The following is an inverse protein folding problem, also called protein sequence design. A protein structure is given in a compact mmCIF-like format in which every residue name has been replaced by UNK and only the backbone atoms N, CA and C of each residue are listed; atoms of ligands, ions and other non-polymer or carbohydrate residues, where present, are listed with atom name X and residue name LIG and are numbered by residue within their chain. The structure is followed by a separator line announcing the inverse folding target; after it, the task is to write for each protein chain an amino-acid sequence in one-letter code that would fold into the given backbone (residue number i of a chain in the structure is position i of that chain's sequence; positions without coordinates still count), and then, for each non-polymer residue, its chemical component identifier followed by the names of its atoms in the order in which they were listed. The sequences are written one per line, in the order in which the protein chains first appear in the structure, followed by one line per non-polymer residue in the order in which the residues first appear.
data_IF_503971699320
#
_entry.id   IF_503971699320
#
_cell.length_a   1.000
_cell.length_b   1.000
_cell.length_c   1.000
_cell.angle_alpha   90.00
_cell.angle_beta   90.00
_cell.angle_gamma   90.00
#
_symmetry.space_group_name_H-M   'P 1'
#
loop_
_entity.id
_entity.type
_entity.pdbx_description
1 polymer ?
#
# COMPACT_ATOMS: atom_id res chain seq x y z
N UNK A 1 -26.83 -25.15 5.76
CA UNK A 1 -27.16 -26.54 6.03
C UNK A 1 -26.50 -27.35 4.68
N UNK A 2 -26.86 -26.74 3.55
CA UNK A 2 -26.00 -27.52 1.93
C UNK A 2 -24.33 -27.29 2.19
N UNK A 3 -23.78 -26.22 2.68
CA UNK A 3 -22.58 -25.97 2.96
C UNK A 3 -22.31 -26.75 4.00
N UNK A 4 -22.87 -27.21 5.17
CA UNK A 4 -22.17 -27.96 6.18
C UNK A 4 -21.82 -29.38 6.30
N UNK A 5 -23.15 -29.74 4.76
CA UNK A 5 -23.39 -31.51 4.61
C UNK A 5 -24.19 -31.77 5.07
N UNK A 6 -25.17 -30.91 5.77
CA UNK A 6 -26.13 -31.43 6.42
C UNK A 6 -27.66 -31.66 5.14
N UNK A 7 -27.42 -31.01 4.07
CA UNK A 7 -27.91 -30.77 3.45
C UNK A 7 -27.81 -31.80 1.99
N UNK A 8 -28.14 -32.23 1.04
CA UNK A 8 -27.63 -32.91 -0.57
C UNK A 8 -27.52 -31.99 -1.18
N UNK A 9 -26.44 -31.40 -1.93
CA UNK A 9 -25.85 -30.34 -2.69
C UNK A 9 -26.72 -31.40 -4.26
N UNK A 10 -26.92 -29.80 -5.46
CA UNK A 10 -27.34 -30.55 -6.47
C UNK A 10 -26.72 -29.62 -7.52
N UNK A 11 -25.16 -30.01 -7.92
CA UNK A 11 -24.74 -29.53 -9.00
C UNK A 11 -24.05 -28.10 -8.53
N UNK A 12 -23.96 -27.51 -7.13
CA UNK A 12 -24.17 -26.32 -6.81
C UNK A 12 -22.59 -26.28 -5.93
N UNK A 13 -21.09 -25.49 -6.41
CA UNK A 13 -20.14 -26.00 -5.73
C UNK A 13 -20.51 -24.93 -4.22
N UNK A 14 -18.81 -25.22 -3.54
CA UNK A 14 -19.23 -24.49 -2.47
C UNK A 14 -19.02 -22.85 -2.46
N UNK A 15 -18.76 -22.36 -3.73
CA UNK A 15 -18.23 -21.29 -3.76
C UNK A 15 -19.51 -20.41 -4.45
N UNK A 16 -20.45 -21.02 -4.77
CA UNK A 16 -21.73 -21.15 -5.83
C UNK A 16 -22.26 -20.59 -4.09
N UNK A 17 -22.61 -21.35 -2.98
CA UNK A 17 -23.15 -21.69 -2.00
C UNK A 17 -22.62 -20.61 -1.24
N UNK A 18 -21.30 -20.00 -1.03
CA UNK A 18 -20.88 -18.79 -0.30
C UNK A 18 -21.59 -17.58 -1.01
N UNK A 19 -21.13 -17.62 -2.07
CA UNK A 19 -21.23 -16.35 -2.96
C UNK A 19 -22.32 -16.03 -2.61
N UNK A 20 -23.67 -17.11 -2.67
CA UNK A 20 -25.27 -17.29 -2.84
C UNK A 20 -25.23 -16.42 -1.69
N UNK A 21 -25.02 -16.50 -0.43
CA UNK A 21 -25.36 -16.42 1.02
C UNK A 21 -25.07 -15.05 1.04
N UNK A 22 -23.32 -14.75 1.00
CA UNK A 22 -22.75 -12.84 0.96
C UNK A 22 -23.58 -12.24 0.01
N UNK A 23 -24.18 -12.76 -1.38
CA UNK A 23 -25.36 -12.19 -2.35
C UNK A 23 -26.54 -11.65 -1.68
N UNK A 24 -27.08 -12.99 -0.77
CA UNK A 24 -28.24 -12.71 -0.21
C UNK A 24 -28.52 -11.75 1.06
N UNK A 25 -27.38 -11.63 1.59
CA UNK A 25 -27.05 -10.43 2.75
C UNK A 25 -27.04 -8.95 2.17
N UNK A 26 -26.12 -8.77 0.88
CA UNK A 26 -26.45 -7.54 0.09
C UNK A 26 -26.81 -7.14 -0.83
N UNK A 27 -28.14 -8.02 -1.37
CA UNK A 27 -29.09 -7.84 -2.30
C UNK A 27 -29.98 -6.86 -2.10
N UNK A 28 -30.55 -7.17 -0.84
CA UNK A 28 -31.87 -6.44 -0.07
C UNK A 28 -31.35 -5.13 0.60
N UNK A 29 -30.36 -4.60 0.62
CA UNK A 29 -30.16 -3.36 1.24
C UNK A 29 -30.51 -2.80 -0.23
N UNK A 30 -30.04 -3.37 -1.25
CA UNK A 30 -30.47 -1.97 -2.68
C UNK A 30 -31.93 -1.91 -2.93
N UNK A 31 -32.70 -2.88 -3.03
CA UNK A 31 -34.14 -3.04 -3.03
C UNK A 31 -35.42 -2.86 -1.81
N UNK A 32 -34.51 -2.88 -0.42
CA UNK A 32 -35.95 -2.83 0.44
C UNK A 32 -35.65 -1.50 1.50
N UNK A 33 -34.44 -0.90 1.24
CA UNK A 33 -34.98 0.35 2.34
C UNK A 33 -34.66 -0.55 3.96
N UNK A 34 -35.27 -1.95 4.51
CA UNK A 34 -34.85 -2.33 5.82
C UNK A 34 -33.16 -2.68 5.10
N UNK A 35 -32.37 -1.73 6.64
CA UNK A 35 -31.14 -2.05 6.63
C UNK A 35 -30.74 -3.67 7.11
N UNK A 36 -30.43 -4.21 7.16
CA UNK A 36 -29.32 -5.23 8.23
C UNK A 36 -30.48 -6.63 8.67
N UNK A 37 -31.90 -6.66 8.57
CA UNK A 37 -32.37 -8.29 8.81
C UNK A 37 -31.92 -9.25 8.52
N UNK A 38 -31.51 -9.49 6.89
CA UNK A 38 -31.05 -10.74 6.42
C UNK A 38 -29.45 -10.66 6.96
N UNK A 39 -28.28 -10.00 7.01
CA UNK A 39 -27.15 -9.76 7.85
C UNK A 39 -27.69 -10.63 9.23
N UNK A 40 -28.07 -10.16 9.99
CA UNK A 40 -28.56 -10.36 11.81
C UNK A 40 -28.82 -11.99 11.01
N UNK A 41 -29.84 -11.99 10.34
CA UNK A 41 -30.70 -13.82 10.23
C UNK A 41 -29.23 -14.50 10.15
N UNK A 42 -28.70 -13.82 8.84
CA UNK A 42 -27.43 -14.80 8.72
C UNK A 42 -26.72 -15.64 9.91
N UNK A 43 -26.35 -14.27 10.36
CA UNK A 43 -26.03 -14.68 12.03
C UNK A 43 -26.49 -15.42 12.76
N UNK A 44 -27.84 -15.36 13.41
CA UNK A 44 -28.72 -16.16 13.52
C UNK A 44 -28.57 -17.66 13.24
N UNK A 45 -28.82 -17.81 11.97
CA UNK A 45 -28.76 -19.06 11.48
C UNK A 45 -27.46 -19.51 11.87
N UNK A 46 -26.48 -18.82 11.87
CA UNK A 46 -25.13 -19.66 11.64
C UNK A 46 -24.78 -19.95 12.83
N UNK A 47 -25.25 -18.81 13.61
CA UNK A 47 -25.04 -19.11 15.60
C UNK A 47 -25.98 -20.21 15.98
N UNK A 48 -27.49 -20.40 15.65
CA UNK A 48 -27.92 -21.83 15.88
C UNK A 48 -27.51 -23.23 15.72
N UNK A 49 -26.79 -23.00 14.20
CA UNK A 49 -26.57 -24.20 13.08
C UNK A 49 -24.57 -24.92 14.26
N UNK A 50 -24.29 -23.68 15.10
CA UNK A 50 -22.85 -24.29 15.33
C UNK A 50 -22.96 -24.39 16.99
N UNK A 51 -24.18 -24.05 17.72
CA UNK A 51 -24.96 -24.41 19.09
C UNK A 51 -25.68 -25.75 19.62
N UNK A 52 -24.53 -26.51 20.19
CA UNK A 52 -25.16 -27.65 20.19
C UNK A 52 -25.16 -28.00 18.88
N UNK A 53 -24.59 -28.80 17.98
CA UNK A 53 -24.68 -29.20 17.02
C UNK A 53 -24.79 -30.45 17.01
N UNK A 54 -25.75 -31.06 16.45
CA UNK A 54 -26.44 -32.57 16.71
C UNK A 54 -26.03 -33.17 15.06
N UNK A 55 -25.36 -32.93 14.25
CA UNK A 55 -25.88 -33.66 12.61
C UNK A 55 -24.38 -34.81 12.75
N UNK A 56 -25.32 -35.69 11.96
CA UNK A 56 -24.39 -36.93 11.40
C UNK A 56 -23.28 -36.52 10.63
N UNK A 57 -22.94 -35.69 10.26
CA UNK A 57 -21.79 -35.24 9.44
C UNK A 57 -20.36 -34.45 11.16
N UNK A 58 -19.46 -35.29 11.04
CA UNK A 58 -18.13 -34.83 11.44
C UNK A 58 -17.98 -33.27 11.28
N UNK A 59 -17.73 -33.11 10.07
CA UNK A 59 -17.20 -31.67 10.07
C UNK A 59 -18.38 -30.98 9.88
N UNK A 60 -19.23 -31.20 10.23
CA UNK A 60 -21.01 -30.21 9.67
C UNK A 60 -20.72 -28.76 10.67
N UNK A 61 -20.52 -29.17 12.00
CA UNK A 61 -19.91 -27.95 13.14
C UNK A 61 -18.44 -26.96 12.52
N UNK A 62 -17.69 -27.40 12.07
CA UNK A 62 -16.92 -27.16 11.78
C UNK A 62 -16.80 -25.99 10.29
N UNK A 63 -17.53 -26.87 9.25
CA UNK A 63 -18.23 -25.65 7.94
C UNK A 63 -18.75 -24.68 8.73
N UNK A 64 -19.65 -24.47 9.58
CA UNK A 64 -20.11 -23.99 10.22
C UNK A 64 -19.65 -22.24 10.70
N UNK A 65 -18.39 -22.76 11.80
CA UNK A 65 -17.48 -21.98 12.12
C UNK A 65 -16.67 -21.40 10.91
N UNK A 66 -16.49 -22.20 9.76
CA UNK A 66 -16.29 -21.83 8.76
C UNK A 66 -16.55 -20.05 7.75
N UNK A 67 -18.11 -20.67 8.10
CA UNK A 67 -19.38 -19.61 7.52
C UNK A 67 -18.98 -18.39 8.45
N UNK A 68 -19.33 -18.45 9.39
CA UNK A 68 -19.18 -17.78 10.55
C UNK A 68 -17.98 -16.83 10.31
N UNK A 69 -17.01 -17.32 10.16
CA UNK A 69 -15.32 -16.47 9.62
C UNK A 69 -15.48 -15.73 8.48
N UNK A 70 -16.37 -16.28 7.53
CA UNK A 70 -16.67 -15.22 6.30
C UNK A 70 -17.61 -14.43 6.50
N UNK A 71 -18.52 -14.34 6.84
CA UNK A 71 -19.92 -13.72 7.39
C UNK A 71 -18.98 -12.20 8.24
N UNK A 72 -18.40 -12.98 9.32
CA UNK A 72 -17.83 -11.66 9.63
C UNK A 72 -16.90 -11.16 9.21
N UNK A 73 -15.90 -11.30 7.92
CA UNK A 73 -15.30 -10.79 6.98
C UNK A 73 -15.86 -9.29 6.57
N UNK A 74 -17.01 -10.05 5.89
CA UNK A 74 -18.36 -9.33 4.44
C UNK A 74 -19.01 -8.65 5.25
N UNK A 75 -19.99 -8.74 6.62
CA UNK A 75 -20.95 -7.85 7.24
C UNK A 75 -20.85 -7.58 8.27
N UNK A 76 -21.44 -6.14 8.19
CA UNK A 76 -21.66 -5.91 9.40
C UNK A 76 -22.94 -6.05 10.03
N UNK A 77 -22.72 -6.93 11.25
CA UNK A 77 -24.48 -7.23 12.20
C UNK A 77 -24.79 -5.48 12.38
N UNK A 78 -25.98 -5.50 12.91
CA UNK A 78 -26.80 -4.34 13.29
C UNK A 78 -26.06 -4.20 14.35
N UNK A 79 -26.28 -2.59 14.72
CA UNK A 79 -26.32 -2.32 16.45
C UNK A 79 -27.25 -3.06 17.78
N UNK A 80 -28.45 -3.96 17.11
CA UNK A 80 -28.79 -4.19 17.92
C UNK A 80 -28.60 -5.92 18.18
N UNK A 81 -27.94 -6.61 17.28
CA UNK A 81 -27.59 -7.85 16.95
C UNK A 81 -26.24 -8.00 17.80
N UNK A 82 -25.20 -6.90 17.48
CA UNK A 82 -23.68 -6.87 18.12
C UNK A 82 -23.54 -7.07 19.40
N UNK A 83 -24.39 -6.91 20.63
CA UNK A 83 -23.90 -7.34 21.89
C UNK A 83 -24.31 -8.54 22.03
N UNK A 84 -24.95 -9.40 21.46
CA UNK A 84 -25.07 -11.05 21.48
C UNK A 84 -24.49 -11.46 20.52
N UNK A 85 -23.87 -10.87 18.87
CA UNK A 85 -23.19 -11.85 18.60
C UNK A 85 -21.62 -11.48 18.93
N UNK A 86 -21.30 -11.06 19.59
CA UNK A 86 -19.89 -10.40 20.35
C UNK A 86 -20.11 -11.85 21.93
N UNK A 87 -20.87 -11.57 22.08
CA UNK A 87 -20.57 -12.28 23.55
C UNK A 87 -20.31 -13.63 22.89
N UNK A 88 -21.44 -14.28 21.93
CA UNK A 88 -21.49 -15.85 21.58
C UNK A 88 -20.09 -16.06 20.75
N UNK A 89 -19.27 -15.05 20.34
CA UNK A 89 -18.30 -15.49 20.02
C UNK A 89 -17.11 -15.38 20.97
N UNK A 90 -17.11 -14.16 22.10
CA UNK A 90 -16.04 -14.37 23.26
C UNK A 90 -16.19 -15.61 24.06
N UNK A 91 -17.88 -15.98 24.67
CA UNK A 91 -17.69 -17.53 25.14
C UNK A 91 -17.20 -18.75 24.69
N UNK A 92 -17.73 -18.51 23.01
CA UNK A 92 -17.18 -19.41 22.74
C UNK A 92 -15.22 -19.63 22.55
N UNK A 93 -14.89 -18.19 22.71
CA UNK A 93 -12.84 -18.33 23.02
C UNK A 93 -12.69 -18.25 24.17
N UNK A 94 -13.41 -17.94 25.31
CA UNK A 94 -13.30 -18.02 27.00
C UNK A 94 -13.40 -19.51 27.26
N UNK A 95 -13.44 -20.69 26.92
CA UNK A 95 -13.95 -21.93 27.49
C UNK A 95 -12.94 -22.99 27.20
N UNK A 96 -11.71 -23.28 28.06
CA UNK A 96 -10.57 -23.87 27.77
C UNK A 96 -10.78 -25.16 27.33
N UNK A 97 -10.44 -25.74 26.15
CA UNK A 97 -10.28 -27.13 25.97
C UNK A 97 -11.90 -27.15 24.97
N UNK A 98 -12.53 -26.41 24.32
CA UNK A 98 -13.32 -25.62 23.59
C UNK A 98 -12.49 -26.19 21.59
N UNK A 99 -13.56 -26.78 20.49
CA UNK A 99 -12.61 -27.36 19.70
C UNK A 99 -12.94 -26.10 18.73
N UNK A 100 -12.98 -24.98 19.03
CA UNK A 100 -13.40 -23.95 17.95
C UNK A 100 -12.95 -22.64 18.64
N UNK A 101 -11.79 -22.61 19.46
CA UNK A 101 -11.54 -21.01 20.35
C UNK A 101 -10.62 -20.24 19.62
N UNK A 102 -10.13 -21.06 18.71
CA UNK A 102 -9.19 -20.30 17.47
C UNK A 102 -10.03 -19.71 16.24
N UNK A 103 -10.49 -20.09 15.97
CA UNK A 103 -11.53 -19.75 14.93
C UNK A 103 -12.61 -18.41 15.50
N UNK A 104 -13.62 -18.63 16.27
CA UNK A 104 -14.02 -17.43 16.83
C UNK A 104 -13.36 -16.33 17.81
N UNK A 105 -12.23 -16.78 17.74
CA UNK A 105 -11.17 -15.42 18.23
C UNK A 105 -11.11 -14.92 16.79
N UNK A 106 -10.59 -15.82 15.75
CA UNK A 106 -11.03 -14.40 14.40
C UNK A 106 -11.81 -13.95 13.50
N UNK A 107 -13.17 -14.80 14.26
CA UNK A 107 -14.69 -14.36 13.67
C UNK A 107 -14.50 -12.44 14.32
N UNK A 108 -14.21 -12.86 15.55
CA UNK A 108 -14.68 -11.62 16.72
C UNK A 108 -13.40 -10.27 16.04
N UNK A 109 -12.29 -11.09 15.87
CA UNK A 109 -11.22 -10.00 15.12
C UNK A 109 -11.75 -9.10 13.93
N UNK A 110 -12.20 -10.43 12.83
CA UNK A 110 -12.62 -9.94 11.66
C UNK A 110 -13.59 -9.14 12.03
N UNK A 111 -14.97 -9.22 12.45
CA UNK A 111 -16.31 -8.70 12.86
C UNK A 111 -15.83 -7.15 13.71
N UNK A 112 -14.86 -7.02 14.29
CA UNK A 112 -13.91 -5.41 15.07
C UNK A 112 -13.84 -4.81 13.20
N UNK A 113 -13.15 -5.58 12.72
CA UNK A 113 -12.22 -4.89 11.83
C UNK A 113 -13.36 -4.40 10.42
N UNK A 114 -14.48 -5.30 10.30
CA UNK A 114 -15.80 -5.18 9.51
C UNK A 114 -16.51 -3.49 10.33
N UNK A 115 -16.43 -3.54 11.40
CA UNK A 115 -16.84 -2.33 12.16
C UNK A 115 -16.46 -1.43 11.37
N UNK A 116 -15.12 -1.21 11.59
CA UNK A 116 -13.66 -0.31 11.66
C UNK A 116 -13.85 0.27 10.08
N UNK A 117 -13.76 -0.47 9.29
CA UNK A 117 -13.48 -0.54 8.00
C UNK A 117 -14.32 -0.13 6.16
N UNK A 118 -15.51 -1.30 7.03
CA UNK A 118 -16.55 -1.47 5.75
C UNK A 118 -16.53 -3.36 5.97
N UNK A 119 -17.29 -3.85 5.10
CA UNK A 119 -16.87 -5.35 5.34
C UNK A 119 -16.04 -5.37 3.44
N UNK A 120 -15.49 -6.12 3.04
CA UNK A 120 -14.80 -6.89 2.19
C UNK A 120 -16.14 -6.58 1.22
N UNK A 121 -15.60 -6.21 -0.20
CA UNK A 121 -16.76 -5.45 -1.63
C UNK A 121 -16.32 -6.79 -2.56
N UNK A 122 -15.06 -8.01 -2.34
CA UNK A 122 -14.92 -8.50 -3.61
C UNK A 122 -15.33 -9.76 -2.69
N UNK A 123 -15.68 -10.58 -3.18
CA UNK A 123 -16.26 -12.58 -3.15
C UNK A 123 -14.89 -12.88 -2.88
N UNK A 124 -14.46 -14.28 -1.97
CA UNK A 124 -13.55 -14.99 -2.70
C UNK A 124 -13.33 -15.29 -3.04
N UNK A 125 -12.00 -15.39 -4.24
CA UNK A 125 -11.72 -16.60 -5.05
C UNK A 125 -12.01 -17.81 -4.83
N UNK A 126 -11.78 -19.02 -5.75
CA UNK A 126 -11.44 -19.82 -5.48
C UNK A 126 -10.26 -20.43 -4.55
N UNK A 127 -9.81 -20.05 -5.23
CA UNK A 127 -8.00 -20.63 -4.08
C UNK A 127 -8.20 -19.79 -2.43
N UNK A 128 -8.72 -18.47 -2.27
CA UNK A 128 -8.93 -18.28 -1.00
C UNK A 128 -10.31 -18.63 -0.42
N UNK A 129 -10.74 -19.23 -0.92
CA UNK A 129 -11.89 -19.94 -0.47
C UNK A 129 -11.51 -21.29 0.01
N UNK A 130 -10.47 -21.57 -0.62
CA UNK A 130 -10.22 -23.16 -0.74
C UNK A 130 -8.91 -23.40 0.57
N UNK A 131 -8.36 -22.39 0.55
CA UNK A 131 -7.58 -21.89 2.06
C UNK A 131 -8.34 -21.72 3.24
N UNK A 132 -9.39 -20.86 3.31
CA UNK A 132 -10.06 -20.54 4.18
C UNK A 132 -11.08 -21.73 4.38
N UNK A 133 -11.35 -23.08 3.97
CA UNK A 133 -11.74 -24.24 4.13
C UNK A 133 -10.85 -25.37 4.77
N UNK A 134 -9.37 -24.95 4.51
CA UNK A 134 -8.21 -25.92 4.83
C UNK A 134 -8.00 -24.88 6.51
N UNK A 135 -8.66 -24.04 6.97
CA UNK A 135 -8.61 -23.47 8.30
C UNK A 135 -7.32 -22.41 7.85
N UNK A 136 -6.85 -21.98 6.75
CA UNK A 136 -5.98 -20.86 6.69
C UNK A 136 -6.57 -19.65 6.50
N UNK A 137 -6.46 -18.61 7.56
CA UNK A 137 -6.96 -17.32 7.94
C UNK A 137 -5.83 -16.36 7.52
N UNK A 138 -4.59 -16.88 6.71
CA UNK A 138 -3.39 -15.93 6.36
C UNK A 138 -2.86 -15.88 4.75
N UNK A 139 -2.50 -15.26 3.98
CA UNK A 139 -1.02 -15.60 2.70
C UNK A 139 -0.37 -14.63 3.09
N UNK A 140 0.96 -14.89 2.39
CA UNK A 140 2.09 -14.36 2.45
C UNK A 140 1.96 -13.49 1.31
N UNK A 141 2.00 -12.10 1.15
CA UNK A 141 2.32 -11.35 0.38
C UNK A 141 3.38 -10.79 0.17
N UNK A 142 3.40 -10.53 -1.37
CA UNK A 142 4.94 -9.72 -1.91
C UNK A 142 4.75 -8.09 -1.86
N UNK A 143 5.01 -7.30 -1.21
CA UNK A 143 5.36 -5.83 -1.33
C UNK A 143 6.61 -5.35 -1.89
N UNK A 144 6.81 -4.70 -3.17
CA UNK A 144 8.30 -4.15 -3.19
C UNK A 144 8.09 -2.70 -2.75
N UNK A 145 9.74 -3.02 -2.79
CA UNK A 145 9.85 -1.10 -2.60
C UNK A 145 11.11 -0.35 -3.19
N UNK A 146 10.84 0.77 -3.62
CA UNK A 146 11.93 1.56 -4.22
C UNK A 146 13.64 0.43 -4.47
N UNK A 147 13.95 0.22 -5.77
CA UNK A 147 15.31 -0.62 -5.99
C UNK A 147 15.06 -2.03 -5.92
N UNK A 148 13.49 -2.49 -5.97
CA UNK A 148 13.46 -3.74 -5.94
C UNK A 148 13.83 -4.57 -4.92
N UNK A 149 13.29 -4.10 -3.63
CA UNK A 149 13.23 -4.57 -2.52
C UNK A 149 12.26 -5.32 -2.62
N UNK A 150 12.22 -6.71 -2.34
CA UNK A 150 11.12 -7.45 -1.61
C UNK A 150 10.60 -7.57 -0.11
N UNK A 151 9.73 -7.29 -0.01
CA UNK A 151 9.05 -7.70 1.39
C UNK A 151 7.96 -8.48 1.40
N UNK A 152 8.08 -9.74 2.28
CA UNK A 152 6.76 -10.64 1.98
C UNK A 152 6.30 -10.30 3.44
N UNK A 153 4.74 -10.09 3.51
CA UNK A 153 4.36 -9.57 4.75
C UNK A 153 3.01 -10.57 4.86
N UNK A 154 2.80 -11.55 6.23
CA UNK A 154 1.74 -11.52 6.11
C UNK A 154 0.25 -11.36 6.59
N UNK A 155 -0.28 -11.59 5.48
CA UNK A 155 -1.80 -10.66 5.32
C UNK A 155 -3.06 -11.83 6.17
N UNK A 156 -3.75 -11.19 6.60
CA UNK A 156 -4.96 -11.93 7.53
C UNK A 156 -6.26 -11.50 6.27
N UNK A 157 -7.26 -11.93 6.36
CA UNK A 157 -8.56 -11.76 5.47
C UNK A 157 -8.70 -10.42 5.52
N UNK A 158 -9.27 -9.78 6.49
CA UNK A 158 -9.18 -8.89 7.04
C UNK A 158 -8.28 -7.49 7.39
N UNK A 159 -6.79 -7.94 6.56
CA UNK A 159 -5.94 -6.73 6.36
C UNK A 159 -5.96 -5.87 5.08
N UNK A 160 -6.12 -5.07 5.99
CA UNK A 160 -6.40 -3.19 4.70
C UNK A 160 -4.98 -2.37 4.62
N UNK A 161 -4.85 -1.65 3.44
CA UNK A 161 -3.31 -1.09 3.27
C UNK A 161 -2.83 -0.42 4.27
N UNK A 162 -3.64 0.12 5.73
CA UNK A 162 -2.92 0.72 6.49
C UNK A 162 -2.30 -0.09 7.14
N UNK A 163 -3.02 -1.73 7.45
CA UNK A 163 -1.87 -2.02 8.43
C UNK A 163 -0.53 -2.97 7.44
N UNK A 164 -0.54 -2.66 6.50
CA UNK A 164 0.32 -2.79 5.26
C UNK A 164 1.50 -1.61 5.35
N UNK A 165 1.45 -0.75 5.55
CA UNK A 165 1.55 0.56 5.80
C UNK A 165 2.58 0.72 7.37
N UNK A 166 1.57 0.60 8.37
CA UNK A 166 1.69 0.15 9.62
C UNK A 166 3.10 -0.61 10.05
N UNK A 167 2.99 -2.02 9.24
CA UNK A 167 4.42 -3.24 9.16
C UNK A 167 5.29 -2.66 8.61
N UNK A 168 5.56 -1.92 7.64
CA UNK A 168 6.27 -1.54 6.59
C UNK A 168 7.02 -0.47 7.31
N UNK A 169 6.31 0.47 8.25
CA UNK A 169 6.95 1.83 8.82
C UNK A 169 7.49 1.43 10.07
N UNK A 170 6.95 0.14 11.05
CA UNK A 170 7.43 -0.47 11.95
C UNK A 170 9.12 -1.00 11.96
N UNK A 171 8.96 -1.58 10.85
CA UNK A 171 10.58 -2.08 9.93
C UNK A 171 11.65 -1.15 9.75
N UNK A 172 10.61 -0.17 9.24
CA UNK A 172 11.83 1.18 9.48
C UNK A 172 11.52 1.78 10.39
N UNK A 173 11.75 1.59 11.41
CA UNK A 173 11.79 2.25 12.88
C UNK A 173 11.03 3.75 13.07
N UNK A 174 10.06 3.51 12.17
CA UNK A 174 8.89 4.78 12.01
C UNK A 174 7.56 4.34 12.97
N UNK A 175 6.87 5.01 14.10
CA UNK A 175 5.93 4.85 14.92
C UNK A 175 5.04 5.97 14.89
N UNK A 176 5.09 7.31 14.55
CA UNK A 176 4.84 8.18 14.65
C UNK A 176 3.42 8.21 13.61
N UNK A 177 2.06 8.42 13.81
CA UNK A 177 0.74 8.55 12.83
C UNK A 177 1.22 9.25 11.70
N UNK A 178 2.06 10.81 11.83
CA UNK A 178 2.78 11.56 10.59
C UNK A 178 3.27 11.00 9.50
N UNK A 179 4.07 10.23 10.52
CA UNK A 179 5.38 9.43 9.54
C UNK A 179 4.23 8.31 8.97
N UNK A 180 3.05 8.06 9.16
CA UNK A 180 2.35 6.74 8.60
C UNK A 180 1.49 7.23 7.44
N UNK A 181 1.45 8.48 7.45
CA UNK A 181 0.24 9.50 6.44
C UNK A 181 1.60 10.03 5.47
N UNK A 182 2.97 9.76 5.62
CA UNK A 182 3.63 10.36 4.83
C UNK A 182 3.75 9.03 3.32
N UNK A 183 2.89 7.85 3.87
CA UNK A 183 3.44 6.69 2.59
C UNK A 183 2.13 6.06 1.94
N UNK A 184 2.05 5.22 1.33
CA UNK A 184 1.36 4.39 0.48
C UNK A 184 1.14 3.46 -0.21
N UNK A 185 0.66 2.52 -0.41
CA UNK A 185 0.91 1.34 -1.08
C UNK A 185 -0.16 1.84 -2.38
N UNK A 186 0.63 0.84 -3.44
CA UNK A 186 0.19 1.27 -4.67
C UNK A 186 -0.20 0.05 -5.66
N UNK A 187 -1.36 -0.27 -6.31
CA UNK A 187 -1.34 -1.59 -7.03
C UNK A 187 -1.04 -0.85 -8.13
N UNK A 188 0.12 -1.65 -9.16
CA UNK A 188 0.78 -1.47 -10.76
C UNK A 188 0.69 -2.71 -11.40
N UNK A 189 -0.02 -2.49 -12.23
CA UNK A 189 -0.25 -3.39 -13.57
C UNK A 189 0.10 -3.39 -14.66
N UNK A 190 -0.08 -4.03 -15.59
CA UNK A 190 0.92 -3.71 -17.41
C UNK A 190 1.86 -3.32 -17.06
N UNK A 191 3.07 -3.79 -16.80
CA UNK A 191 4.38 -3.53 -16.51
C UNK A 191 4.60 -2.30 -16.23
N UNK A 192 3.65 -1.72 -15.54
CA UNK A 192 4.25 0.03 -15.09
C UNK A 192 3.55 0.94 -15.72
N UNK A 193 2.43 0.56 -16.97
CA UNK A 193 1.71 1.55 -17.83
C UNK A 193 0.34 2.12 -16.21
N UNK A 194 0.24 1.58 -15.09
CA UNK A 194 -1.26 1.74 -14.82
C UNK A 194 -0.20 1.51 -12.85
N UNK A 195 -0.70 3.10 -12.75
CA UNK A 195 -0.26 2.88 -11.06
C UNK A 195 -1.44 3.71 -10.28
N UNK A 196 -1.77 2.90 -9.45
CA UNK A 196 -2.95 3.07 -8.54
C UNK A 196 -2.69 3.16 -6.95
N UNK A 197 -2.98 4.12 -6.47
CA UNK A 197 -2.76 4.69 -4.79
C UNK A 197 -3.87 4.04 -4.41
N UNK A 198 -3.60 3.00 -3.07
CA UNK A 198 -4.62 2.09 -2.39
C UNK A 198 -5.05 3.33 -1.63
N UNK A 199 -6.38 3.60 -1.28
CA UNK A 199 -7.03 4.05 0.13
C UNK A 199 -6.74 3.16 1.47
N UNK A 200 -6.38 3.86 2.34
CA UNK A 200 -5.44 2.84 3.77
C UNK A 200 -6.71 2.13 3.96
N UNK A 201 -8.10 2.29 3.81
CA UNK A 201 -9.14 1.74 4.38
C UNK A 201 -9.47 0.25 3.41
N UNK A 202 -8.66 0.19 2.25
CA UNK A 202 -9.03 -0.42 1.03
C UNK A 202 -8.01 -1.91 1.59
N UNK A 203 -9.27 -3.29 1.49
CA UNK A 203 -8.77 -4.56 1.58
C UNK A 203 -7.63 -4.84 0.74
N UNK A 204 -6.28 -5.52 1.24
CA UNK A 204 -5.74 -5.95 0.51
C UNK A 204 -5.59 -7.45 -0.73
N UNK A 205 -6.62 -8.32 -0.10
CA UNK A 205 -7.34 -9.46 -0.76
C UNK A 205 -8.56 -8.90 -1.53
N UNK A 206 -8.98 -7.67 -1.89
CA UNK A 206 -9.95 -7.04 -2.40
C UNK A 206 -9.05 -7.04 -3.73
N UNK A 207 -8.25 -6.30 -3.57
CA UNK A 207 -7.11 -5.51 -4.53
C UNK A 207 -6.58 -6.55 -5.25
N UNK A 208 -6.12 -7.64 -4.70
CA UNK A 208 -5.45 -8.97 -5.46
C UNK A 208 -6.24 -9.73 -6.31
N UNK A 209 -7.70 -9.75 -5.78
CA UNK A 209 -8.95 -10.65 -6.33
C UNK A 209 -9.44 -9.71 -7.40
N UNK A 210 -9.66 -8.70 -7.53
CA UNK A 210 -9.80 -7.74 -8.70
C UNK A 210 -8.42 -7.77 -9.99
N UNK A 211 -7.12 -7.64 -9.37
CA UNK A 211 -5.78 -7.53 -10.21
C UNK A 211 -5.49 -8.57 -11.07
N UNK A 212 -5.43 -9.74 -10.14
CA UNK A 212 -5.24 -11.01 -10.59
C UNK A 212 -5.73 -11.51 -12.49
N UNK A 213 -7.23 -11.31 -12.57
CA UNK A 213 -8.25 -11.31 -13.38
C UNK A 213 -7.16 -10.52 -14.68
N UNK A 214 -6.78 -9.46 -14.45
CA UNK A 214 -6.43 -8.45 -15.41
C UNK A 214 -5.04 -8.56 -15.66
N UNK A 215 -4.50 -8.24 -15.24
CA UNK A 215 -3.07 -8.60 -14.85
C UNK A 215 -2.23 -9.71 -14.12
N UNK A 216 -2.25 -10.93 -14.60
CA UNK A 216 -1.39 -12.05 -13.70
C UNK A 216 0.10 -11.48 -12.97
N UNK A 217 0.78 -10.69 -13.48
CA UNK A 217 2.30 -9.55 -13.40
C UNK A 217 1.89 -8.39 -12.11
N UNK A 218 0.56 -8.29 -11.97
CA UNK A 218 -0.04 -6.88 -10.94
C UNK A 218 1.52 -7.22 -9.82
N UNK A 219 1.44 -6.18 -9.13
CA UNK A 219 2.81 -5.76 -8.11
C UNK A 219 2.03 -5.14 -6.92
N UNK A 220 2.32 -4.94 -5.42
CA UNK A 220 2.01 -4.47 -4.84
C UNK A 220 3.00 -3.45 -4.88
N UNK A 221 3.19 -2.45 -4.57
CA UNK A 221 4.71 -1.38 -4.15
C UNK A 221 4.41 0.06 -2.80
N UNK A 222 5.11 -0.13 -1.97
CA UNK A 222 5.16 0.54 -1.06
C UNK A 222 6.13 1.70 -0.96
N UNK A 223 5.65 2.91 -0.85
CA UNK A 223 6.26 4.26 -1.17
C UNK A 223 6.22 5.32 -0.40
N UNK A 224 7.04 6.36 -0.11
CA UNK A 224 6.91 7.69 0.40
C UNK A 224 6.18 8.78 -0.70
N UNK A 225 5.29 9.13 -0.02
CA UNK A 225 4.28 9.99 -1.28
C UNK A 225 4.61 11.87 -0.43
N UNK A 226 4.89 12.32 0.22
CA UNK A 226 4.97 12.82 0.98
C UNK A 226 6.06 13.33 1.71
N UNK A 227 6.73 14.58 1.69
CA UNK A 227 7.80 14.73 2.50
C UNK A 227 7.87 16.19 3.06
N UNK A 228 7.10 16.20 4.42
CA UNK A 228 7.05 17.01 5.35
C UNK A 228 7.67 16.80 6.32
N UNK A 229 8.46 15.52 6.73
CA UNK A 229 8.98 15.13 7.93
C UNK A 229 10.37 15.16 7.30
N UNK A 230 11.29 15.60 8.21
CA UNK A 230 12.59 14.83 8.47
C UNK A 230 13.07 13.82 7.89
N UNK A 231 13.99 13.08 7.26
CA UNK A 231 14.31 11.82 6.78
C UNK A 231 14.87 11.72 8.13
N UNK A 232 15.11 10.66 8.66
CA UNK A 232 15.51 9.80 9.78
C UNK A 232 16.48 8.49 8.95
N UNK A 233 17.80 8.93 9.16
CA UNK A 233 18.70 8.28 8.59
C UNK A 233 19.36 7.16 9.62
N UNK A 234 18.92 6.62 10.52
CA UNK A 234 19.36 5.66 11.13
C UNK A 234 19.09 3.95 11.14
N UNK A 235 18.00 4.00 10.70
CA UNK A 235 17.48 2.89 9.87
C UNK A 235 18.01 2.20 8.70
N UNK A 236 18.71 1.30 8.46
CA UNK A 236 19.19 0.63 6.52
C UNK A 236 18.15 0.45 6.00
N UNK A 237 17.37 -0.17 5.75
CA UNK A 237 15.67 -0.26 5.08
C UNK A 237 15.12 1.03 4.73
N UNK A 238 15.16 1.43 5.20
CA UNK A 238 14.32 3.48 5.23
C UNK A 238 15.40 3.97 4.88
N UNK A 239 16.79 4.32 4.74
CA UNK A 239 17.38 4.87 4.02
C UNK A 239 17.77 4.31 3.10
N UNK A 240 17.94 2.77 2.33
CA UNK A 240 17.93 2.28 1.12
C UNK A 240 16.79 2.92 0.58
N UNK A 241 15.54 2.21 0.80
CA UNK A 241 14.16 2.70 0.37
C UNK A 241 13.94 3.89 -0.41
N UNK A 242 14.19 4.90 0.60
CA UNK A 242 14.08 6.94 0.36
C UNK A 242 15.30 7.06 -0.47
N UNK A 243 16.62 6.16 -0.74
CA UNK A 243 18.24 6.58 -1.81
C UNK A 243 17.78 5.97 -3.07
N UNK A 244 16.83 5.01 -3.06
CA UNK A 244 16.37 4.38 -4.85
C UNK A 244 14.71 5.04 -5.07
N UNK A 245 14.55 5.42 -4.01
CA UNK A 245 13.32 6.53 -4.21
C UNK A 245 13.25 7.81 -4.95
N UNK A 246 14.44 8.17 -4.54
CA UNK A 246 15.07 9.83 -4.91
C UNK A 246 16.29 9.44 -5.93
N UNK A 247 17.03 9.00 -5.83
CA UNK A 247 18.35 8.93 -7.23
C UNK A 247 17.55 8.85 -8.43
N UNK A 248 16.03 8.27 -9.28
CA UNK A 248 15.52 8.56 -10.28
C UNK A 248 15.95 10.20 -10.50
N UNK A 249 15.11 10.63 -10.01
CA UNK A 249 14.61 12.10 -9.94
C UNK A 249 16.16 12.78 -9.54
N UNK A 250 17.31 12.54 -9.01
CA UNK A 250 18.08 13.25 -9.15
C UNK A 250 18.87 13.32 -10.34
N UNK A 251 18.69 11.91 -11.08
CA UNK A 251 19.46 11.70 -12.19
C UNK A 251 18.94 12.32 -13.59
N UNK A 252 17.25 12.27 -13.52
CA UNK A 252 16.86 13.02 -14.36
C UNK A 252 16.65 14.88 -13.82
N UNK A 253 17.54 15.31 -13.09
CA UNK A 253 17.79 16.39 -12.76
C UNK A 253 16.62 17.25 -12.37
N UNK A 254 15.52 16.98 -11.47
CA UNK A 254 14.27 16.76 -10.98
C UNK A 254 14.35 17.85 -9.23
N UNK A 255 15.56 17.30 -9.09
CA UNK A 255 15.73 17.64 -7.32
C UNK A 255 16.66 19.29 -7.74
N UNK A 256 16.42 20.04 -6.75
CA UNK A 256 17.01 21.49 -6.46
C UNK A 256 18.99 22.04 -6.56
N UNK A 257 19.09 20.30 -6.19
CA UNK A 257 20.80 20.31 -5.87
C UNK A 257 20.97 20.26 -7.67
N UNK A 258 20.18 20.34 -8.66
CA UNK A 258 20.95 20.51 -9.82
C UNK A 258 20.71 21.83 -10.62
N UNK A 259 21.49 22.11 -10.46
CA UNK A 259 20.99 23.16 -11.41
C UNK A 259 20.36 23.76 -12.71
N UNK A 260 19.51 24.21 -13.40
CA UNK A 260 18.57 24.23 -14.31
C UNK A 260 19.25 24.71 -15.30
N UNK A 261 20.51 25.29 -15.02
CA UNK A 261 21.44 25.89 -16.52
C UNK A 261 22.95 25.59 -16.14
N UNK A 262 23.80 26.72 -16.44
CA UNK A 262 24.92 26.29 -16.35
C UNK A 262 25.71 26.17 -15.35
N UNK A 263 25.91 24.94 -14.75
CA UNK A 263 26.43 24.74 -13.40
C UNK A 263 27.66 26.02 -12.80
N UNK A 264 27.85 26.22 -11.63
CA UNK A 264 28.28 27.05 -10.96
C UNK A 264 29.74 26.08 -10.69
N UNK A 265 30.71 25.91 -10.16
CA UNK A 265 31.68 25.38 -9.49
C UNK A 265 31.62 24.50 -8.18
N UNK A 266 30.68 25.41 -7.62
CA UNK A 266 29.67 24.97 -6.46
C UNK A 266 29.36 23.18 -6.83
N UNK A 267 28.06 23.59 -7.64
CA UNK A 267 27.63 22.73 -8.31
C UNK A 267 28.28 21.50 -9.09
N UNK A 268 29.22 21.42 -9.32
CA UNK A 268 29.87 20.72 -10.02
C UNK A 268 30.87 19.81 -9.20
N UNK A 269 30.93 20.35 -7.43
CA UNK A 269 31.38 19.78 -6.75
C UNK A 269 30.74 18.82 -5.92
N UNK A 270 29.64 19.60 -5.74
CA UNK A 270 28.78 18.94 -5.06
C UNK A 270 27.58 17.90 -5.84
N UNK A 271 27.78 17.57 -7.48
CA UNK A 271 27.38 16.47 -8.23
C UNK A 271 28.62 16.02 -7.91
N UNK A 272 30.00 16.14 -8.05
CA UNK A 272 30.78 15.10 -8.04
C UNK A 272 31.05 14.45 -6.87
N UNK A 273 30.66 15.07 -5.64
CA UNK A 273 30.40 13.83 -4.64
C UNK A 273 29.54 13.36 -4.38
N UNK A 274 28.16 13.63 -5.27
CA UNK A 274 27.03 12.86 -5.06
C UNK A 274 27.24 11.62 -5.59
N UNK A 275 28.03 11.42 -6.82
CA UNK A 275 28.69 10.46 -7.79
C UNK A 275 29.59 9.63 -7.05
N UNK A 276 30.35 10.65 -6.33
CA UNK A 276 31.63 9.03 -5.29
C UNK A 276 30.35 8.52 -4.16
N UNK A 277 29.33 9.39 -3.35
CA UNK A 277 28.98 8.86 -3.04
C UNK A 277 27.69 7.72 -3.22
N UNK A 278 27.19 7.64 -4.56
CA UNK A 278 26.53 6.68 -5.29
C UNK A 278 27.22 5.51 -5.69
N UNK A 279 28.86 5.74 -6.11
CA UNK A 279 29.60 4.44 -6.16
C UNK A 279 29.77 3.90 -5.42
N UNK A 280 30.26 4.59 -3.68
CA UNK A 280 30.46 3.87 -2.73
C UNK A 280 29.13 3.32 -1.98
N UNK A 281 27.88 3.67 -2.10
CA UNK A 281 26.44 2.90 -2.05
C UNK A 281 26.73 1.63 -2.73
N UNK A 282 26.89 1.33 -4.14
CA UNK A 282 26.53 0.16 -4.50
C UNK A 282 27.97 -1.02 -3.86
N UNK A 283 28.32 -0.62 -2.74
CA UNK A 283 29.39 -1.12 -1.78
C UNK A 283 30.86 -1.72 -2.57
N UNK A 284 31.27 -1.13 -3.52
CA UNK A 284 32.32 -1.02 -3.99
C UNK A 284 33.69 -0.25 -3.51
N UNK A 285 34.96 -0.97 -3.54
CA UNK A 285 36.13 -0.68 -2.78
C UNK A 285 36.97 0.37 -4.02
N UNK A 286 37.26 -0.31 -5.28
CA UNK A 286 37.56 0.32 -6.08
C UNK A 286 37.49 1.84 -6.45
N UNK A 287 38.28 2.43 -7.17
CA UNK A 287 38.24 3.70 -7.82
C UNK A 287 37.08 3.80 -9.20
N UNK A 288 36.38 4.67 -9.50
CA UNK A 288 35.26 4.56 -9.96
C UNK A 288 35.45 4.74 -11.58
N UNK A 289 35.09 4.05 -12.74
CA UNK A 289 35.61 4.03 -14.06
C UNK A 289 34.96 5.17 -14.82
N UNK A 290 35.28 5.42 -15.83
CA UNK A 290 34.25 6.43 -17.02
C UNK A 290 33.18 6.16 -16.91
N UNK A 291 32.99 4.92 -17.26
CA UNK A 291 31.10 3.99 -17.09
C UNK A 291 30.25 4.01 -15.71
N UNK A 292 31.08 4.19 -14.86
CA UNK A 292 30.09 4.01 -13.26
C UNK A 292 30.20 5.53 -13.37
N UNK A 293 31.02 6.39 -13.49
CA UNK A 293 30.89 8.25 -13.28
C UNK A 293 29.57 8.20 -14.07
N UNK A 294 29.56 7.95 -15.23
CA UNK A 294 28.82 8.56 -16.22
C UNK A 294 26.75 8.05 -15.91
N UNK A 295 26.94 6.74 -14.97
CA UNK A 295 25.69 6.58 -14.82
C UNK A 295 25.09 6.80 -13.47
N UNK A 296 25.89 7.64 -12.86
CA UNK A 296 25.56 8.85 -11.43
C UNK A 296 25.41 9.94 -11.58
N UNK A 297 26.32 10.96 -12.68
CA UNK A 297 25.75 12.28 -13.27
C UNK A 297 24.39 12.59 -14.14
N UNK A 298 23.67 13.19 -14.07
CA UNK A 298 22.57 13.82 -14.55
C UNK A 298 22.88 13.70 -16.16
N UNK A 299 22.72 13.16 -17.23
CA UNK A 299 23.03 13.03 -17.97
C UNK A 299 23.21 14.27 -19.11
N UNK A 300 22.39 15.38 -18.61
CA UNK A 300 22.08 16.78 -18.97
C UNK A 300 23.85 17.72 -18.80
N UNK A 301 24.95 17.21 -17.77
CA UNK A 301 26.04 17.95 -17.88
C UNK A 301 27.00 16.51 -18.53
N UNK A 302 27.34 15.56 -18.27
CA UNK A 302 28.01 14.63 -18.54
C UNK A 302 28.34 14.86 -20.13
N UNK A 303 27.44 15.69 -21.44
CA UNK A 303 27.48 15.74 -22.23
C UNK A 303 28.42 17.30 -22.56
N UNK A 304 28.06 18.56 -21.70
CA UNK A 304 28.72 19.39 -21.54
C UNK A 304 29.85 19.33 -21.26
N UNK A 305 30.64 18.37 -20.46
CA UNK A 305 31.33 18.89 -19.80
C UNK A 305 32.55 17.57 -19.83
N UNK A 306 34.01 17.66 -20.00
CA UNK A 306 34.64 16.49 -20.29
C UNK A 306 34.37 15.49 -19.52
N UNK A 307 34.10 14.21 -20.31
CA UNK A 307 34.21 12.94 -19.25
C UNK A 307 35.63 12.71 -18.35
N UNK A 308 36.60 12.64 -18.58
CA UNK A 308 37.85 12.86 -17.64
C UNK A 308 37.54 13.93 -16.90
N UNK A 309 36.88 14.99 -17.01
CA UNK A 309 37.31 15.64 -15.84
C UNK A 309 36.42 15.69 -14.84
N UNK A 310 35.04 14.67 -15.00
CA UNK A 310 34.19 14.04 -13.71
C UNK A 310 34.58 13.02 -13.22
N UNK A 311 35.42 11.95 -14.27
CA UNK A 311 36.04 11.19 -13.41
C UNK A 311 37.56 11.44 -12.41
N UNK A 312 38.66 12.58 -12.51
CA UNK A 312 39.22 13.16 -11.62
C UNK A 312 38.81 13.84 -10.64
N UNK A 313 37.21 14.56 -11.01
CA UNK A 313 36.94 15.12 -9.73
C UNK A 313 36.57 13.78 -8.83
N UNK A 314 35.57 13.16 -9.55
CA UNK A 314 34.86 11.91 -8.69
C UNK A 314 35.81 11.11 -7.87
N UNK A 315 36.93 10.68 -8.27
CA UNK A 315 38.43 9.90 -7.67
C UNK A 315 38.49 11.05 -6.43
N UNK A 316 39.08 12.23 -6.45
CA UNK A 316 39.40 13.23 -5.68
C UNK A 316 38.01 12.92 -4.78
N UNK A 317 37.38 12.58 -4.79
CA UNK A 317 35.90 13.02 -3.60
C UNK A 317 36.10 11.99 -2.91
N UNK A 318 36.60 10.56 -4.05
CA UNK A 318 36.22 9.05 -2.86
C UNK A 318 37.35 8.97 -1.73
N UNK A 319 38.35 9.35 -1.74
CA UNK A 319 39.35 9.39 -0.52
C UNK A 319 38.69 10.25 1.07
N UNK A 320 37.69 11.13 0.68
CA UNK A 320 37.14 11.29 2.10
C UNK A 320 35.38 10.33 1.89
N UNK A 321 35.49 9.68 1.10
CA UNK A 321 34.02 8.56 0.89
C UNK A 321 34.23 7.18 1.19
N UNK A 322 35.43 6.90 0.68
CA UNK A 322 36.16 5.62 0.39
C UNK A 322 35.85 5.06 2.21
N UNK A 323 36.10 5.50 3.73
CA UNK A 323 36.11 5.11 4.79
C UNK A 323 34.57 4.89 5.35
N UNK A 324 33.75 5.05 4.68
CA UNK A 324 31.97 5.23 4.84
C UNK A 324 31.49 3.98 4.83
N UNK A 325 30.22 3.00 5.37
CA UNK A 325 29.78 2.34 4.30
C UNK A 325 28.70 2.64 3.37
N UNK A 326 28.15 1.23 2.96
CA UNK A 326 27.20 1.96 1.90
C UNK A 326 25.77 2.89 2.35
N UNK A 327 25.55 2.00 3.57
CA UNK A 327 24.20 2.93 4.08
C UNK A 327 24.61 4.21 4.71
N UNK A 328 25.87 4.29 5.36
CA UNK A 328 26.17 6.00 5.41
C UNK A 328 26.20 6.60 3.84
N UNK A 329 26.58 6.06 3.14
CA UNK A 329 27.12 6.58 1.09
C UNK A 329 26.00 6.92 1.56
N UNK A 330 24.74 5.98 1.26
CA UNK A 330 23.27 6.58 1.06
C UNK A 330 22.41 7.80 2.02
N UNK A 331 23.12 7.79 3.07
CA UNK A 331 22.15 8.55 3.99
C UNK A 331 23.16 9.91 3.80
N UNK A 332 24.41 10.00 3.58
CA UNK A 332 25.04 11.19 3.26
C UNK A 332 24.61 11.74 1.56
N UNK A 333 24.24 11.16 0.98
CA UNK A 333 23.34 10.93 -0.48
C UNK A 333 22.35 12.01 0.07
N UNK A 334 21.05 11.20 0.56
CA UNK A 334 19.72 11.57 1.07
C UNK A 334 20.05 12.81 1.48
N UNK A 335 20.80 13.27 2.56
CA UNK A 335 21.11 14.47 3.59
C UNK A 335 21.93 16.00 2.80
N UNK A 336 21.88 15.32 1.33
CA UNK A 336 22.70 15.89 0.57
C UNK A 336 21.13 17.29 -0.47
N UNK A 337 20.53 15.98 -0.50
CA UNK A 337 19.29 15.99 -1.97
C UNK A 337 18.21 16.40 -1.20
N UNK A 338 18.36 15.83 0.04
CA UNK A 338 16.83 16.57 1.00
C UNK A 338 16.55 17.44 1.48
N UNK A 339 17.53 17.80 2.15
CA UNK A 339 17.87 19.66 3.05
C UNK A 339 17.42 20.70 1.14
N UNK A 340 17.10 20.54 0.43
CA UNK A 340 16.80 21.30 -0.21
C UNK A 340 15.15 21.55 -0.99
N UNK A 341 14.24 20.16 -0.03
CA UNK A 341 13.28 19.98 -0.38
C UNK A 341 11.65 20.35 0.67
N UNK A 342 12.80 20.62 1.71
CA UNK A 342 11.95 21.74 2.54
C UNK A 342 11.47 23.03 2.48
N UNK A 343 12.88 23.71 2.17
CA UNK A 343 12.84 25.17 1.71
C UNK A 343 11.92 25.39 0.72
N UNK A 344 11.73 24.97 -0.19
CA UNK A 344 11.51 25.17 -1.50
C UNK A 344 9.80 25.48 -1.90
N UNK A 345 9.30 24.51 -0.57
CA UNK A 345 7.73 24.50 -0.99
C UNK A 345 7.11 25.70 0.14
N UNK A 346 7.60 25.93 1.03
CA UNK A 346 7.35 27.16 2.51
C UNK A 346 7.10 28.21 1.68
N UNK A 347 7.95 28.92 0.41
CA UNK A 347 8.57 29.77 0.04
C UNK A 347 7.76 30.38 -1.18
N UNK A 348 6.42 29.25 -1.51
CA UNK A 348 5.74 29.44 -3.13
C UNK A 348 4.35 30.09 -2.65
N UNK A 349 4.19 29.83 -1.34
CA UNK A 349 2.67 30.22 -0.89
C UNK A 349 2.40 31.00 0.14
N UNK A 350 2.55 32.36 -0.70
CA UNK A 350 2.58 33.58 0.22
C UNK A 350 1.37 34.18 -0.73
N UNK A 351 -0.15 34.37 0.00
CA UNK A 351 -1.34 35.55 -0.03
C UNK A 351 -2.20 35.28 -1.24
N UNK A 352 -3.39 35.47 -1.09
CA UNK A 352 -4.48 35.97 -1.86
C UNK A 352 -5.67 34.44 -2.11
N UNK A 353 -6.60 34.35 -2.33
CA UNK A 353 -8.18 36.15 -1.58
C UNK A 353 -9.01 35.09 -2.13
N UNK A 354 -10.06 34.77 -2.12
CA UNK A 354 -11.45 34.38 -2.41
C UNK A 354 -12.60 34.84 -3.66
N UNK A 355 -13.14 34.02 -3.75
CA UNK A 355 -14.50 33.89 -4.45
C UNK A 355 -15.06 33.62 -6.10
N UNK A 356 -15.97 32.48 -6.08
CA UNK A 356 -17.32 31.74 -6.58
C UNK A 356 -17.34 31.71 -8.15
N UNK A 357 -17.88 30.84 -8.50
CA UNK A 357 -18.96 30.18 -9.35
C UNK A 357 -19.13 30.49 -10.72
N UNK A 358 -20.09 28.94 -11.38
CA UNK A 358 -20.63 29.05 -12.78
C UNK A 358 -19.48 28.09 -13.89
N UNK A 359 -19.67 27.50 -14.91
CA UNK A 359 -20.76 26.76 -14.73
C UNK A 359 -21.00 26.16 -16.90
N UNK A 360 -20.71 25.41 -17.26
CA UNK A 360 -20.49 24.44 -17.95
C UNK A 360 -19.99 23.26 -18.79
N UNK A 361 -20.56 22.62 -19.35
CA UNK A 361 -20.13 21.12 -20.23
C UNK A 361 -19.74 20.75 -21.74
N UNK A 362 -18.59 19.47 -21.37
CA UNK A 362 -18.70 18.60 -22.37
C UNK A 362 -18.09 19.01 -24.05
N UNK A 363 -16.92 18.73 -24.39
CA UNK A 363 -17.00 17.72 -25.40
C UNK A 363 -15.11 16.75 -25.46
N UNK A 364 -15.33 15.97 -26.48
CA UNK A 364 -14.62 15.01 -26.73
C UNK A 364 -13.37 15.38 -27.68
N UNK A 365 -12.32 14.98 -27.45
CA UNK A 365 -11.27 13.92 -27.51
C UNK A 365 -9.82 13.84 -27.12
N UNK A 366 -9.03 12.87 -27.48
CA UNK A 366 -7.45 12.98 -27.04
C UNK A 366 -6.98 12.35 -25.91
N UNK A 367 -6.14 11.95 -26.08
CA UNK A 367 -4.51 11.24 -24.99
C UNK A 367 -5.18 11.94 -23.60
N UNK A 368 -5.17 10.01 -22.74
CA UNK A 368 -5.53 10.38 -21.50
C UNK A 368 -4.08 10.73 -20.57
N UNK A 369 -3.74 12.05 -20.48
CA UNK A 369 -3.03 12.51 -19.08
C UNK A 369 -3.93 12.19 -17.76
N UNK A 370 -3.40 11.37 -17.11
CA UNK A 370 -3.55 11.18 -15.66
C UNK A 370 -2.94 12.00 -14.98
N UNK A 371 -3.71 12.77 -14.37
CA UNK A 371 -3.35 13.77 -12.99
C UNK A 371 -2.71 13.17 -11.92
N UNK A 372 -2.30 12.90 -10.68
CA UNK A 372 -2.09 12.81 -9.52
C UNK A 372 -3.26 13.63 -8.99
N UNK A 373 -4.27 13.87 -8.65
CA UNK A 373 -4.91 13.89 -7.84
C UNK A 373 -5.33 13.37 -6.63
N UNK A 374 -4.50 13.38 -5.82
CA UNK A 374 -5.15 12.65 -4.40
C UNK A 374 -5.54 13.72 -3.52
N UNK A 375 -6.96 13.14 -3.17
CA UNK A 375 -7.58 14.48 -2.12
C UNK A 375 -7.24 14.32 -1.07
N UNK A 376 -6.67 15.46 -0.46
CA UNK A 376 -6.25 16.03 0.84
C UNK A 376 -7.70 17.14 1.21
N UNK A 377 -8.61 16.35 1.75
CA UNK A 377 -9.68 16.86 2.33
C UNK A 377 -8.54 18.32 3.15
N UNK A 378 -9.08 19.22 2.66
CA UNK A 378 -8.81 20.98 3.33
C UNK A 378 -9.60 21.73 2.70
N UNK A 379 -10.72 22.55 3.37
CA UNK A 379 -11.65 22.91 3.18
C UNK A 379 -10.92 24.39 2.70
N UNK A 380 -10.71 25.33 1.05
CA UNK A 380 -11.49 25.85 0.75
C UNK A 380 -11.09 26.24 -0.96
N UNK A 381 -11.73 26.80 -1.44
CA UNK A 381 -11.72 27.28 -2.95
C UNK A 381 -11.03 28.41 -3.18
N UNK A 382 -10.70 28.48 -4.68
CA UNK A 382 -10.55 28.12 -5.92
C UNK A 382 -9.92 28.66 -7.07
N UNK A 383 -10.14 28.42 -8.28
CA UNK A 383 -8.26 28.41 -9.18
C UNK A 383 -8.02 29.48 -9.64
N UNK A 384 -6.79 29.28 -10.41
CA UNK A 384 -6.04 30.56 -11.30
C UNK A 384 -4.80 30.03 -11.75
N UNK A 385 -4.50 30.41 -13.26
CA UNK A 385 -3.68 29.73 -13.56
C UNK A 385 -1.80 30.36 -13.16
N UNK A 386 -1.18 28.86 -12.57
CA UNK A 386 0.46 29.39 -12.72
C UNK A 386 0.49 28.09 -13.00
N UNK A 387 1.62 27.50 -14.15
CA UNK A 387 2.22 26.51 -14.48
C UNK A 387 3.16 25.30 -13.60
N UNK A 388 2.09 24.36 -13.36
CA UNK A 388 2.27 23.69 -12.07
C UNK A 388 3.00 22.61 -13.14
N UNK A 389 4.56 21.91 -12.58
CA UNK A 389 5.22 21.30 -12.95
C UNK A 389 5.02 19.60 -12.94
N UNK A 390 4.04 19.20 -14.63
CA UNK A 390 3.76 18.26 -14.02
C UNK A 390 4.47 16.95 -14.24
N UNK A 391 4.60 16.06 -13.64
CA UNK A 391 5.17 14.77 -13.25
C UNK A 391 4.83 13.64 -14.12
N UNK A 392 5.37 13.73 -15.20
CA UNK A 392 5.30 12.14 -15.98
C UNK A 392 6.47 11.20 -15.68
N UNK A 393 5.49 10.06 -15.15
CA UNK A 393 6.91 8.99 -14.17
C UNK A 393 6.31 7.97 -15.22
N UNK A 394 7.55 7.85 -16.41
CA UNK A 394 7.69 6.15 -17.09
C UNK A 394 8.70 5.67 -16.18
N UNK A 395 8.12 4.50 -15.82
CA UNK A 395 8.55 3.31 -15.27
C UNK A 395 10.05 2.60 -16.37
#
# INVERSE_FOLDING_TARGET
MKFMGDFPMKGQTEQDLVTTILKVCLHQQILSGDHGLMKDEAYCQVMKQVTVNTSSKPDSCQRGWRLMYILTSFHRCSDVMKPFLLTFLQDACASPGLQYQGIAKACEQNLRRTFQYGGRVQYPNSMELKAMMAGRSSKRQLFLLPGGIERHLKIKTCSVALDVIEELCFEMGLQRMEALDEHAVFLVTHKGQNVRPLNKREYILDIATEAEPVDANYSLWFRRVIWSLALKLDNELYVTMHYNQVLPDYLKALLSVVPQGKPSEQHLQQITRLAALQHRAKDTIYLPTLREVQECIPPQFYSKQGSQQWLNMTTQHMQQVQPLNPHQARAQFLGKTTVLCECERYSQFGDYGAFSSEGDSINSHSEANIWLQLPISCHTAAAGAGGCIRHRWKI
#
